data_IF_685825266785
#
_entry.id   IF_685825266785
#
_cell.length_a   1.000
_cell.length_b   1.000
_cell.length_c   1.000
_cell.angle_alpha   90.00
_cell.angle_beta   90.00
_cell.angle_gamma   90.00
#
_symmetry.space_group_name_H-M   'P 1'
#
loop_
_entity.id
_entity.type
_entity.pdbx_description
1 polymer ?
#
# COMPACT_ATOMS: atom_id res chain seq x y z
N UNK A 1 21.67 27.68 -3.73
CA UNK A 1 22.00 26.31 -3.56
C UNK A 1 20.87 25.04 -3.89
N UNK A 2 20.97 24.69 -5.12
CA UNK A 2 19.84 23.96 -5.46
C UNK A 2 19.82 22.87 -5.01
N UNK A 3 19.12 22.31 -4.27
CA UNK A 3 19.23 20.96 -4.06
C UNK A 3 18.21 20.22 -4.93
N UNK A 4 19.11 19.46 -5.50
CA UNK A 4 18.42 18.59 -6.58
C UNK A 4 17.80 16.98 -5.57
N UNK A 5 16.65 17.35 -5.96
CA UNK A 5 15.71 16.53 -5.72
C UNK A 5 15.43 15.34 -6.77
N UNK A 6 16.34 14.60 -7.19
CA UNK A 6 16.27 13.71 -7.85
C UNK A 6 15.65 12.47 -7.08
N UNK A 7 14.68 11.98 -7.06
CA UNK A 7 13.97 10.67 -6.72
C UNK A 7 14.34 9.99 -7.11
N UNK A 8 15.38 9.10 -6.19
CA UNK A 8 15.80 7.73 -7.28
C UNK A 8 14.78 6.67 -6.99
N UNK A 9 14.34 6.24 -7.78
CA UNK A 9 13.16 4.92 -7.51
C UNK A 9 14.19 3.92 -7.72
N UNK A 10 14.57 2.84 -7.08
CA UNK A 10 15.16 1.26 -6.79
C UNK A 10 14.02 0.87 -7.31
N UNK A 11 14.03 0.78 -8.87
CA UNK A 11 12.92 -0.19 -9.42
C UNK A 11 13.51 -1.43 -9.72
N UNK A 12 13.82 -2.15 -8.44
CA UNK A 12 14.20 -3.43 -8.66
C UNK A 12 14.01 -4.23 -7.19
N UNK A 13 12.23 -4.60 -7.07
CA UNK A 13 12.20 -5.47 -5.85
C UNK A 13 12.15 -6.60 -6.56
N UNK A 14 13.28 -7.61 -6.86
CA UNK A 14 13.36 -8.93 -7.01
C UNK A 14 12.33 -9.42 -6.01
N UNK A 15 11.36 -10.20 -6.58
CA UNK A 15 10.33 -10.73 -5.72
C UNK A 15 11.26 -12.20 -4.85
N UNK A 16 10.43 -13.07 -3.81
CA UNK A 16 10.99 -13.68 -3.17
C UNK A 16 10.92 -15.06 -4.94
N UNK A 17 12.88 -15.89 -4.45
CA UNK A 17 12.52 -17.07 -5.86
C UNK A 17 11.39 -17.52 -5.88
N UNK A 18 10.68 -17.88 -7.06
CA UNK A 18 9.53 -18.64 -7.54
C UNK A 18 9.74 -20.13 -6.70
N UNK A 19 8.82 -20.99 -6.03
CA UNK A 19 9.20 -22.36 -5.55
C UNK A 19 8.42 -22.86 -7.03
N UNK A 20 9.08 -24.32 -7.35
CA UNK A 20 8.69 -25.08 -8.04
C UNK A 20 7.04 -25.61 -7.59
N UNK A 21 6.99 -26.04 -6.50
CA UNK A 21 5.68 -26.25 -5.86
C UNK A 21 4.26 -25.72 -6.45
N UNK A 22 4.85 -23.71 -6.53
CA UNK A 22 3.38 -23.35 -6.72
C UNK A 22 2.81 -23.27 -8.27
N UNK A 23 3.91 -23.37 -9.22
CA UNK A 23 4.21 -24.12 -10.37
C UNK A 23 3.17 -25.45 -10.86
N UNK A 24 3.21 -25.98 -10.21
CA UNK A 24 2.71 -27.60 -9.52
C UNK A 24 1.10 -27.30 -10.18
N UNK A 25 0.78 -26.04 -8.39
CA UNK A 25 -0.36 -26.25 -8.41
C UNK A 25 -1.20 -25.21 -9.29
N UNK A 26 -0.53 -23.99 -9.81
CA UNK A 26 -1.20 -23.32 -11.21
C UNK A 26 -1.57 -24.06 -12.13
N UNK A 27 -0.32 -25.11 -12.48
CA UNK A 27 -1.01 -26.27 -13.60
C UNK A 27 -1.97 -27.19 -13.39
N UNK A 28 -2.37 -27.61 -12.25
CA UNK A 28 -3.63 -28.19 -11.93
C UNK A 28 -4.71 -27.68 -11.74
N UNK A 29 -4.54 -26.22 -11.22
CA UNK A 29 -5.37 -25.03 -10.83
C UNK A 29 -6.08 -24.76 -12.93
N UNK A 30 -5.30 -24.68 -13.63
CA UNK A 30 -5.79 -24.47 -15.12
C UNK A 30 -6.23 -25.67 -15.78
N UNK A 31 -5.80 -27.13 -15.41
CA UNK A 31 -6.72 -28.02 -16.07
C UNK A 31 -7.82 -28.01 -15.37
N UNK A 32 -7.93 -27.81 -13.52
CA UNK A 32 -9.49 -27.90 -13.47
C UNK A 32 -9.98 -26.70 -14.28
N UNK A 33 -9.75 -25.67 -13.86
CA UNK A 33 -10.77 -24.90 -14.70
C UNK A 33 -10.82 -24.87 -16.26
N UNK A 34 -10.13 -25.53 -16.99
CA UNK A 34 -10.99 -26.01 -18.43
C UNK A 34 -11.66 -27.48 -18.24
N UNK A 35 -11.22 -28.12 -17.25
CA UNK A 35 -11.91 -29.13 -17.29
C UNK A 35 -13.97 -28.17 -16.82
N UNK A 36 -14.01 -27.40 -15.75
CA UNK A 36 -14.73 -26.61 -15.13
C UNK A 36 -15.60 -25.95 -15.94
N UNK A 37 -15.26 -25.18 -17.29
CA UNK A 37 -15.74 -24.70 -17.68
C UNK A 37 -15.60 -25.83 -19.40
N UNK A 38 -15.58 -26.88 -19.53
CA UNK A 38 -16.18 -27.67 -20.70
C UNK A 38 -17.16 -28.29 -20.05
N UNK A 39 -17.64 -28.51 -18.95
CA UNK A 39 -18.62 -29.12 -18.29
C UNK A 39 -19.71 -28.25 -17.75
N UNK A 40 -19.37 -27.13 -17.42
CA UNK A 40 -20.13 -25.87 -17.65
C UNK A 40 -21.22 -25.95 -19.08
N UNK A 41 -20.20 -25.77 -20.17
CA UNK A 41 -20.67 -25.74 -21.45
C UNK A 41 -21.91 -26.94 -21.41
N UNK A 42 -21.32 -27.91 -21.20
CA UNK A 42 -22.20 -28.78 -21.75
C UNK A 42 -23.60 -29.09 -20.84
N UNK A 43 -23.58 -28.17 -20.06
CA UNK A 43 -25.46 -28.54 -18.75
C UNK A 43 -26.08 -27.17 -19.60
N UNK A 44 -25.53 -26.47 -20.28
CA UNK A 44 -26.10 -25.07 -20.39
C UNK A 44 -27.13 -25.19 -21.64
N UNK A 45 -28.07 -24.94 -21.81
CA UNK A 45 -29.27 -24.38 -23.04
C UNK A 45 -28.60 -24.06 -24.15
N UNK A 46 -28.74 -24.23 -25.16
CA UNK A 46 -28.51 -23.17 -26.07
C UNK A 46 -28.81 -22.07 -26.40
N UNK A 47 -29.42 -21.11 -25.42
CA UNK A 47 -30.24 -20.04 -25.59
C UNK A 47 -29.26 -19.59 -24.66
N UNK A 48 -28.73 -20.18 -23.73
CA UNK A 48 -27.63 -19.60 -22.21
C UNK A 48 -26.10 -19.67 -23.11
N UNK A 49 -25.81 -19.87 -24.18
CA UNK A 49 -24.79 -20.28 -24.44
C UNK A 49 -23.63 -18.82 -24.16
N UNK A 50 -24.57 -17.48 -25.29
CA UNK A 50 -24.42 -16.28 -24.88
C UNK A 50 -23.66 -15.71 -23.23
N UNK A 51 -24.57 -15.89 -22.75
CA UNK A 51 -24.40 -14.79 -21.33
C UNK A 51 -23.44 -16.11 -20.30
N UNK A 52 -23.51 -17.52 -20.70
CA UNK A 52 -22.65 -18.57 -19.89
C UNK A 52 -21.39 -17.89 -20.59
N UNK A 53 -20.68 -17.79 -21.72
CA UNK A 53 -19.70 -17.06 -22.25
C UNK A 53 -19.29 -16.08 -21.37
N UNK A 54 -20.12 -14.82 -21.96
CA UNK A 54 -19.82 -13.58 -21.38
C UNK A 54 -19.28 -13.02 -19.80
N UNK A 55 -20.04 -14.31 -19.00
CA UNK A 55 -19.57 -14.25 -17.68
C UNK A 55 -18.71 -14.82 -17.37
N UNK A 56 -18.33 -16.52 -17.96
CA UNK A 56 -17.58 -17.07 -17.86
C UNK A 56 -16.17 -16.94 -18.42
N UNK A 57 -16.01 -16.11 -19.46
CA UNK A 57 -14.49 -15.62 -19.78
C UNK A 57 -13.79 -14.82 -19.06
N UNK A 58 -14.11 -13.27 -18.65
CA UNK A 58 -13.50 -12.79 -17.92
C UNK A 58 -13.52 -13.15 -16.49
N UNK A 59 -14.32 -13.93 -16.07
CA UNK A 59 -13.63 -14.48 -14.34
C UNK A 59 -13.17 -15.57 -14.67
N UNK A 60 -12.91 -16.45 -15.42
CA UNK A 60 -11.81 -17.60 -15.32
C UNK A 60 -10.63 -16.83 -15.91
N UNK A 61 -10.62 -16.00 -16.92
CA UNK A 61 -9.31 -15.23 -16.92
C UNK A 61 -8.63 -14.11 -16.03
N UNK A 62 -9.59 -13.92 -15.00
CA UNK A 62 -9.20 -12.89 -13.46
C UNK A 62 -8.77 -13.97 -12.82
N UNK A 63 -10.08 -15.53 -12.73
CA UNK A 63 -9.23 -16.03 -11.31
C UNK A 63 -7.77 -16.75 -11.98
N UNK A 64 -7.46 -17.17 -13.39
CA UNK A 64 -5.74 -18.28 -14.12
C UNK A 64 -4.85 -16.90 -13.64
N UNK A 65 -5.40 -15.40 -14.07
CA UNK A 65 -4.33 -14.23 -14.09
C UNK A 65 -4.33 -14.30 -11.92
N UNK A 66 -5.05 -14.99 -11.34
CA UNK A 66 -4.81 -13.96 -10.15
C UNK A 66 -3.70 -15.49 -9.90
N UNK A 67 -4.15 -16.77 -10.14
CA UNK A 67 -2.98 -18.15 -9.92
C UNK A 67 -2.12 -17.84 -10.45
N UNK A 68 -1.81 -17.71 -11.48
CA UNK A 68 -0.27 -16.77 -12.25
C UNK A 68 0.13 -15.78 -11.43
N UNK A 69 -0.33 -14.89 -11.09
CA UNK A 69 0.55 -14.00 -10.14
C UNK A 69 0.71 -14.40 -8.87
N UNK A 70 0.19 -15.30 -8.26
CA UNK A 70 0.13 -16.20 -6.98
C UNK A 70 1.55 -17.09 -7.38
N UNK A 71 1.54 -17.75 -8.55
CA UNK A 71 2.86 -18.78 -8.97
C UNK A 71 4.02 -18.17 -9.41
N UNK A 72 4.12 -16.95 -9.61
CA UNK A 72 5.33 -15.75 -9.75
C UNK A 72 5.66 -15.12 -8.19
N UNK A 73 4.60 -15.74 -6.96
CA UNK A 73 4.93 -15.16 -5.86
C UNK A 73 5.36 -13.84 -5.40
N UNK A 74 4.69 -12.93 -6.56
CA UNK A 74 4.37 -11.58 -6.39
C UNK A 74 2.80 -11.03 -5.34
N UNK A 75 2.87 -9.89 -4.61
CA UNK A 75 1.04 -9.81 -4.10
C UNK A 75 0.60 -9.18 -5.02
N UNK A 76 -0.39 -9.01 -5.32
CA UNK A 76 -1.76 -8.34 -6.04
C UNK A 76 -1.85 -7.46 -5.71
N UNK A 77 -1.28 -6.94 -4.50
CA UNK A 77 -0.95 -5.44 -4.12
C UNK A 77 0.36 -4.89 -3.93
N UNK A 78 1.18 -4.58 -4.05
CA UNK A 78 2.53 -4.04 -3.57
C UNK A 78 2.61 -2.99 -2.17
N UNK A 79 2.16 -3.30 -0.94
CA UNK A 79 2.01 -3.23 0.16
C UNK A 79 3.41 -3.37 1.02
N UNK A 80 4.49 -2.71 0.66
CA UNK A 80 5.50 -2.68 1.30
C UNK A 80 5.76 -1.90 2.72
N UNK A 81 5.24 -2.84 3.95
CA UNK A 81 5.22 -2.11 4.60
C UNK A 81 6.54 -1.44 5.52
N UNK A 82 7.65 -2.52 4.97
CA UNK A 82 9.15 -1.80 5.29
C UNK A 82 9.63 -0.42 4.68
N UNK A 83 8.87 -0.48 3.47
CA UNK A 83 8.91 0.84 2.45
C UNK A 83 8.27 2.09 3.41
N UNK A 84 6.94 1.86 3.35
CA UNK A 84 6.27 2.48 4.18
C UNK A 84 7.09 3.21 5.39
N UNK A 85 7.54 2.27 6.13
CA UNK A 85 8.41 2.65 7.42
C UNK A 85 9.09 3.17 7.21
N UNK A 86 9.95 3.57 6.17
CA UNK A 86 11.09 4.46 5.46
C UNK A 86 10.31 5.66 5.30
N UNK A 87 9.49 5.76 4.56
CA UNK A 87 8.37 6.89 3.86
C UNK A 87 8.47 7.60 5.50
N UNK A 88 7.59 6.92 6.48
CA UNK A 88 7.32 7.37 7.67
C UNK A 88 8.32 7.76 8.44
N UNK A 89 9.69 7.19 8.56
CA UNK A 89 11.08 7.74 9.11
C UNK A 89 11.18 8.90 8.24
N UNK A 90 11.58 8.80 6.90
CA UNK A 90 11.32 10.05 6.55
C UNK A 90 10.53 11.78 6.58
N UNK A 91 9.71 10.97 6.36
CA UNK A 91 8.59 12.21 7.11
C UNK A 91 9.15 12.77 8.94
N UNK A 92 9.35 11.64 9.61
CA UNK A 92 9.58 12.21 11.14
C UNK A 92 11.24 12.94 11.06
N UNK A 93 12.16 12.42 10.31
CA UNK A 93 13.19 13.54 10.06
C UNK A 93 12.92 14.99 9.90
N UNK A 94 11.87 15.29 9.37
CA UNK A 94 10.85 17.05 8.47
C UNK A 94 10.18 17.14 9.59
N UNK A 95 10.08 16.44 11.23
CA UNK A 95 9.38 17.38 11.80
C UNK A 95 10.17 18.62 12.42
N UNK A 96 9.67 19.68 12.53
CA UNK A 96 10.43 21.17 13.04
C UNK A 96 10.46 20.88 14.63
N UNK A 97 11.45 21.16 15.55
CA UNK A 97 11.42 21.14 16.68
C UNK A 97 10.93 22.31 17.25
N UNK A 98 9.49 21.86 18.28
CA UNK A 98 9.18 22.91 18.40
C UNK A 98 9.89 23.76 19.78
N UNK A 99 9.75 24.98 19.63
CA UNK A 99 10.30 26.08 20.58
C UNK A 99 9.59 26.05 22.14
N UNK A 100 10.71 25.98 23.33
CA UNK A 100 9.24 25.81 24.45
C UNK A 100 9.31 27.49 25.39
N UNK A 101 8.40 28.33 25.23
CA UNK A 101 8.00 29.35 25.72
C UNK A 101 7.51 29.53 26.55
N UNK A 102 8.40 29.71 27.94
CA UNK A 102 7.68 30.13 29.38
C UNK A 102 7.78 28.93 30.21
N UNK A 103 7.19 29.44 31.41
CA UNK A 103 7.15 28.09 32.42
C UNK A 103 5.74 27.26 32.49
N UNK A 104 5.33 27.75 31.46
CA UNK A 104 3.89 26.40 31.12
C UNK A 104 4.35 25.80 30.01
N UNK A 105 3.63 24.54 29.79
CA UNK A 105 3.28 23.68 28.37
C UNK A 105 3.33 24.70 27.07
N UNK A 106 3.71 25.43 27.06
CA UNK A 106 3.52 26.23 25.55
C UNK A 106 4.69 26.42 24.63
N UNK A 107 4.21 25.31 23.29
CA UNK A 107 5.09 25.42 22.32
C UNK A 107 4.71 26.68 21.26
N UNK A 108 5.86 26.82 20.57
CA UNK A 108 6.23 28.09 19.57
C UNK A 108 6.26 27.38 18.27
N UNK A 109 5.37 26.92 17.79
CA UNK A 109 5.44 26.18 16.11
C UNK A 109 6.72 27.15 15.38
N UNK A 110 7.65 26.77 14.58
CA UNK A 110 8.77 28.09 13.89
C UNK A 110 8.13 28.35 12.53
N UNK A 111 6.94 27.57 11.76
CA UNK A 111 6.30 27.50 10.63
C UNK A 111 5.52 28.63 10.20
N UNK A 112 4.69 28.67 11.39
CA UNK A 112 3.36 29.78 11.65
C UNK A 112 4.06 31.20 12.90
N UNK A 113 4.88 30.47 13.81
CA UNK A 113 5.41 31.31 14.39
C UNK A 113 4.64 31.84 15.84
N UNK A 114 3.51 30.79 15.70
CA UNK A 114 2.56 31.33 16.66
C UNK A 114 2.87 30.07 17.77
N UNK A 115 2.30 30.67 19.35
CA UNK A 115 2.61 29.74 20.46
C UNK A 115 0.81 29.02 20.61
N UNK A 116 1.31 27.76 21.38
CA UNK A 116 -0.04 26.78 21.58
C UNK A 116 0.31 26.40 22.42
N UNK A 117 -1.09 25.74 23.45
CA UNK A 117 -0.40 25.09 24.46
C UNK A 117 -0.61 23.36 24.06
N UNK A 118 0.34 22.50 24.57
CA UNK A 118 -0.09 21.44 24.04
C UNK A 118 -1.11 20.60 24.17
N UNK A 119 -1.96 20.78 25.34
CA UNK A 119 -3.55 20.40 25.69
C UNK A 119 -4.55 20.56 24.14
N UNK A 120 -3.83 21.70 23.66
CA UNK A 120 -4.48 22.04 22.11
C UNK A 120 -4.47 21.35 20.98
N UNK A 121 -3.19 20.90 21.25
CA UNK A 121 -2.03 20.26 19.81
C UNK A 121 -2.57 18.33 19.89
N UNK A 122 -2.94 18.32 17.95
CA UNK A 122 -3.28 16.96 18.04
C UNK A 122 -2.11 16.39 18.21
N UNK A 123 -1.99 14.97 19.21
CA UNK A 123 -0.84 14.19 18.94
C UNK A 123 -1.39 13.47 18.14
N UNK A 124 -0.45 12.99 17.37
CA UNK A 124 0.25 11.72 16.46
C UNK A 124 0.95 10.69 16.75
N UNK A 125 1.91 10.99 17.41
CA UNK A 125 2.93 10.35 17.79
C UNK A 125 3.87 10.35 19.57
N UNK A 126 4.37 9.41 20.66
CA UNK A 126 4.47 9.95 21.61
C UNK A 126 5.25 11.28 21.87
N UNK A 127 6.04 11.98 21.11
CA UNK A 127 6.68 12.85 21.05
C UNK A 127 6.05 13.81 19.63
N UNK A 128 5.19 13.77 18.86
CA UNK A 128 4.88 14.58 17.41
C UNK A 128 3.91 14.92 17.97
N UNK A 129 3.45 15.92 17.23
CA UNK A 129 2.29 16.90 17.58
C UNK A 129 2.03 17.88 16.29
N UNK A 130 0.87 17.87 16.12
CA UNK A 130 0.44 18.89 15.12
C UNK A 130 0.47 20.24 15.55
N UNK A 131 0.48 21.46 14.94
CA UNK A 131 0.34 22.69 15.59
C UNK A 131 -0.92 23.06 14.98
N UNK A 132 -1.97 23.60 15.59
CA UNK A 132 -3.49 23.65 14.90
C UNK A 132 -3.77 24.81 14.63
N UNK A 133 -2.75 25.61 14.24
CA UNK A 133 -2.93 26.60 13.06
C UNK A 133 -2.67 26.18 11.87
N UNK A 134 -1.43 25.66 11.72
CA UNK A 134 -0.69 25.09 10.26
C UNK A 134 -0.86 23.69 9.78
N UNK A 135 -1.10 23.20 10.95
CA UNK A 135 -1.28 21.52 10.80
C UNK A 135 0.49 20.93 10.23
N UNK A 136 1.55 21.97 10.69
CA UNK A 136 2.54 21.57 10.32
C UNK A 136 3.34 20.74 11.63
N UNK A 137 3.91 19.34 11.33
CA UNK A 137 4.43 18.70 12.39
C UNK A 137 5.90 19.04 13.39
N UNK A 138 5.28 18.84 14.42
CA UNK A 138 6.62 19.27 15.52
C UNK A 138 6.90 18.08 16.02
N UNK A 139 7.95 18.29 16.54
CA UNK A 139 8.79 17.65 17.69
C UNK A 139 8.81 18.14 18.61
N UNK A 140 8.28 17.69 19.72
CA UNK A 140 8.85 18.18 21.18
C UNK A 140 9.32 17.07 22.07
N UNK A 141 10.55 18.06 22.69
CA UNK A 141 11.74 17.06 23.34
C UNK A 141 11.50 16.12 24.58
#
# INVERSE_FOLDING_TARGET
>A
MMEDDSYYYPDNQQGPPSRPGRWIVFIIVTVLAIILTVVMLSITTVENYIYAIFWMLPMVAFLLYAAYRWAQGRSIAPTDIAEDDKIFAQMRRHALPAEHVGDLDMYRCPDCGLSFELTNAVVVDDKVVNCPFCNTRLYIE
#
